data_IF_997961183317
#
_entry.id   IF_997961183317
#
_cell.length_a   1.000
_cell.length_b   1.000
_cell.length_c   1.000
_cell.angle_alpha   90.00
_cell.angle_beta   90.00
_cell.angle_gamma   90.00
#
_symmetry.space_group_name_H-M   'P 1'
#
loop_
_entity.id
_entity.type
_entity.pdbx_description
1 polymer ?
#
# COMPACT_ATOMS: atom_id res chain seq x y z
N UNK A 1 30.82 -31.27 -35.87
CA UNK A 1 30.29 -31.66 -34.92
C UNK A 1 30.81 -31.19 -33.55
N UNK A 2 32.04 -30.87 -33.44
CA UNK A 2 32.44 -30.83 -31.74
C UNK A 2 31.79 -29.18 -31.82
N UNK A 3 32.35 -28.83 -32.32
CA UNK A 3 31.36 -26.87 -32.52
C UNK A 3 30.73 -26.40 -32.55
N UNK A 4 29.82 -27.09 -33.12
CA UNK A 4 28.28 -27.65 -33.54
C UNK A 4 27.49 -27.29 -31.34
N UNK A 5 28.29 -28.92 -30.71
CA UNK A 5 27.56 -28.84 -29.73
C UNK A 5 27.98 -27.41 -28.89
N UNK A 6 28.66 -26.94 -28.82
CA UNK A 6 29.62 -26.05 -28.00
C UNK A 6 28.49 -24.71 -28.21
N UNK A 7 27.76 -24.62 -29.47
CA UNK A 7 26.75 -23.08 -29.38
C UNK A 7 25.68 -23.28 -29.06
N UNK A 8 25.41 -24.70 -29.07
CA UNK A 8 23.85 -25.34 -28.43
C UNK A 8 23.75 -25.16 -27.03
N UNK A 9 24.82 -25.18 -26.26
CA UNK A 9 24.62 -25.36 -25.26
C UNK A 9 25.33 -23.61 -24.12
N UNK A 10 25.41 -22.95 -25.17
CA UNK A 10 25.68 -21.40 -24.39
C UNK A 10 24.52 -20.69 -25.13
N UNK A 11 23.69 -21.06 -26.03
CA UNK A 11 22.25 -20.34 -26.11
C UNK A 11 20.94 -20.77 -25.21
N UNK A 12 21.10 -22.66 -24.77
CA UNK A 12 20.68 -22.60 -23.88
C UNK A 12 20.67 -22.03 -22.52
N UNK A 13 22.04 -21.90 -21.79
CA UNK A 13 22.26 -20.90 -20.46
C UNK A 13 22.09 -19.72 -21.44
N UNK A 14 21.30 -19.03 -21.89
CA UNK A 14 21.09 -17.68 -22.09
C UNK A 14 19.80 -17.28 -21.54
N UNK A 15 18.74 -18.20 -21.77
CA UNK A 15 17.52 -18.14 -21.55
C UNK A 15 16.84 -18.65 -19.81
N UNK A 16 17.94 -18.91 -19.23
CA UNK A 16 17.96 -19.10 -17.73
C UNK A 16 17.81 -18.08 -16.92
N UNK A 17 19.26 -17.06 -17.39
CA UNK A 17 19.60 -16.07 -16.85
C UNK A 17 18.61 -14.63 -16.84
N UNK A 18 17.45 -14.85 -17.56
CA UNK A 18 16.98 -13.61 -17.91
C UNK A 18 15.59 -13.42 -17.07
N UNK A 19 15.71 -14.10 -16.15
CA UNK A 19 14.05 -13.91 -14.81
C UNK A 19 14.67 -13.92 -13.59
N UNK A 20 15.61 -13.40 -13.35
CA UNK A 20 16.32 -12.90 -12.16
C UNK A 20 16.10 -11.31 -11.81
N UNK A 21 15.36 -11.22 -12.99
CA UNK A 21 15.71 -9.42 -12.63
C UNK A 21 14.21 -8.70 -12.26
N UNK A 22 12.91 -9.52 -12.35
CA UNK A 22 12.01 -9.02 -11.55
C UNK A 22 12.14 -9.02 -10.38
N UNK A 23 12.61 -7.28 -10.39
CA UNK A 23 13.12 -6.58 -8.79
C UNK A 23 11.53 -6.96 -7.63
N UNK A 24 11.79 -7.67 -6.69
CA UNK A 24 10.70 -7.99 -5.37
C UNK A 24 10.78 -6.61 -5.02
N UNK A 25 9.59 -5.18 -4.89
CA UNK A 25 9.78 -4.02 -4.41
C UNK A 25 9.96 -4.77 -2.61
N UNK A 26 11.25 -4.28 -2.51
CA UNK A 26 11.89 -4.72 -1.06
C UNK A 26 10.88 -4.10 0.20
N UNK A 27 10.93 -4.67 1.35
CA UNK A 27 9.87 -4.67 2.83
C UNK A 27 10.23 -2.91 3.01
N UNK A 28 11.30 -2.36 2.81
CA UNK A 28 11.89 -1.13 3.14
C UNK A 28 10.93 -0.18 2.81
N UNK A 29 10.19 0.40 1.75
CA UNK A 29 9.54 1.12 1.15
C UNK A 29 8.31 0.92 1.92
N UNK A 30 7.57 -0.44 2.98
CA UNK A 30 6.21 -0.09 3.62
C UNK A 30 6.06 0.86 4.81
N UNK A 31 5.31 0.94 4.98
CA UNK A 31 5.10 2.05 5.97
C UNK A 31 4.37 1.27 7.03
N UNK A 32 4.51 1.87 8.16
CA UNK A 32 4.04 1.19 9.33
C UNK A 32 3.02 0.45 9.23
N UNK A 33 2.25 -0.77 9.60
CA UNK A 33 0.99 -1.98 9.90
C UNK A 33 -0.04 -0.81 10.09
N UNK A 34 0.17 -0.90 11.21
CA UNK A 34 -0.89 0.17 11.58
C UNK A 34 -0.58 1.71 12.30
N UNK A 35 -1.21 2.63 11.93
CA UNK A 35 -1.44 3.72 11.94
C UNK A 35 -2.34 4.27 13.17
N UNK A 36 -2.39 5.13 13.72
CA UNK A 36 -2.97 6.40 15.00
C UNK A 36 -3.46 7.41 13.79
N UNK A 37 -4.49 7.81 13.64
CA UNK A 37 -4.92 9.18 13.14
C UNK A 37 -5.36 9.85 13.51
N UNK A 38 -5.00 11.12 13.59
CA UNK A 38 -5.28 12.08 15.35
C UNK A 38 -5.77 13.70 14.32
N UNK A 39 -6.49 14.35 14.79
CA UNK A 39 -6.42 15.67 15.11
C UNK A 39 -5.38 16.62 15.51
N UNK A 40 -5.17 17.70 15.62
CA UNK A 40 -4.24 18.72 16.97
C UNK A 40 -5.01 18.38 18.29
N UNK A 41 -6.20 18.54 18.01
CA UNK A 41 -6.98 17.86 19.38
C UNK A 41 -6.48 16.78 20.07
N UNK A 42 -6.77 15.66 19.43
CA UNK A 42 -6.36 14.16 19.35
C UNK A 42 -8.04 13.61 20.13
N UNK A 43 -8.85 14.17 19.55
CA UNK A 43 -10.62 14.23 20.28
C UNK A 43 -10.95 12.69 19.33
N UNK A 44 -10.87 11.75 19.96
CA UNK A 44 -11.29 10.22 18.91
C UNK A 44 -10.50 10.30 17.81
N UNK A 45 -8.81 9.55 18.23
CA UNK A 45 -8.34 9.29 17.20
C UNK A 45 -8.44 7.88 16.23
N UNK A 46 -8.41 7.79 15.44
CA UNK A 46 -9.07 6.94 14.45
C UNK A 46 -7.60 5.83 13.90
N UNK A 47 -7.95 4.24 13.92
CA UNK A 47 -7.27 3.72 14.33
C UNK A 47 -7.10 2.94 12.53
N UNK A 48 -5.83 3.07 11.97
CA UNK A 48 -6.00 2.74 9.96
C UNK A 48 -4.73 1.66 10.01
N UNK A 49 -5.29 0.50 10.04
CA UNK A 49 -5.19 -1.02 9.18
C UNK A 49 -3.85 -0.60 8.19
N UNK A 50 -2.71 0.13 7.86
CA UNK A 50 -1.87 0.28 6.76
C UNK A 50 -1.80 -0.86 5.72
N UNK A 51 -0.87 -1.75 6.92
CA UNK A 51 -1.15 -2.54 5.85
C UNK A 51 -1.65 -3.60 5.17
N UNK A 52 -2.78 -3.59 5.62
CA UNK A 52 -4.46 -4.09 5.16
C UNK A 52 -4.54 -3.74 3.83
N UNK A 53 -4.44 -2.53 4.18
CA UNK A 53 -5.12 -1.10 3.02
C UNK A 53 -4.00 -1.59 1.74
N UNK A 54 -2.36 -1.55 1.88
CA UNK A 54 -1.50 -1.78 0.82
C UNK A 54 -1.35 -3.12 0.28
N UNK A 55 -2.07 -4.11 0.96
CA UNK A 55 -2.27 -5.17 0.45
C UNK A 55 -2.81 -5.45 -0.88
N UNK A 56 -4.18 -4.42 -0.76
CA UNK A 56 -5.12 -4.22 -2.25
C UNK A 56 -5.39 -2.98 -2.30
N UNK A 57 -4.86 -1.78 -2.03
CA UNK A 57 -4.47 -0.67 -2.76
C UNK A 57 -3.65 -0.21 -2.97
N UNK A 58 -3.31 0.65 -4.39
CA UNK A 58 -1.78 1.40 -4.59
C UNK A 58 -1.60 2.44 -4.07
N UNK A 59 -0.41 2.69 -3.77
CA UNK A 59 0.27 3.76 -2.66
C UNK A 59 -0.44 4.87 -3.35
N UNK A 60 -0.34 5.18 -4.33
CA UNK A 60 -1.19 6.68 -4.65
C UNK A 60 -2.74 6.48 -5.04
N UNK A 61 -3.13 5.74 -4.73
CA UNK A 61 -4.70 6.02 -4.50
C UNK A 61 -4.99 6.72 -2.81
N UNK A 62 -3.98 6.82 -1.70
CA UNK A 62 -3.95 7.59 -0.61
C UNK A 62 -2.98 8.66 -0.85
N UNK A 63 -1.68 8.47 -0.88
CA UNK A 63 -0.51 9.65 -1.44
C UNK A 63 -0.55 10.52 -2.35
N UNK A 64 -1.84 10.41 -3.06
CA UNK A 64 -1.85 11.54 -4.48
C UNK A 64 -2.69 12.10 -3.98
N UNK A 65 -4.27 11.79 -2.97
CA UNK A 65 -5.41 12.22 -3.04
C UNK A 65 -5.10 13.42 -2.33
N UNK A 66 -6.02 14.59 -2.75
CA UNK A 66 -6.11 15.90 -2.49
C UNK A 66 -6.11 16.21 -0.99
N UNK A 67 -6.81 14.78 -0.19
CA UNK A 67 -7.30 15.11 1.14
C UNK A 67 -6.64 14.02 2.19
N UNK A 68 -5.14 13.83 1.35
CA UNK A 68 -4.02 13.34 2.08
C UNK A 68 -2.97 14.59 2.82
N UNK A 69 -3.33 14.19 4.19
CA UNK A 69 -2.88 15.40 5.27
C UNK A 69 -2.29 14.77 6.53
N UNK A 70 -0.70 13.94 6.15
CA UNK A 70 -0.31 13.43 7.27
C UNK A 70 -0.02 14.12 8.25
N UNK A 71 0.05 13.86 9.04
CA UNK A 71 0.38 14.68 10.46
C UNK A 71 -0.88 16.16 10.62
N UNK A 72 -1.10 16.37 10.01
CA UNK A 72 -2.22 17.44 9.65
C UNK A 72 -4.04 16.96 9.65
N UNK A 73 -4.17 15.77 10.32
CA UNK A 73 -5.85 15.34 9.88
C UNK A 73 -6.29 16.51 10.50
N UNK A 74 -7.89 16.50 9.93
CA UNK A 74 -8.78 17.38 10.04
C UNK A 74 -10.01 16.37 9.89
N UNK A 75 -11.27 16.57 10.86
CA UNK A 75 -12.74 15.63 10.45
C UNK A 75 -12.65 15.51 8.80
N UNK A 76 -12.64 16.98 8.05
CA UNK A 76 -12.78 16.56 6.92
C UNK A 76 -12.29 16.04 5.97
N UNK A 77 -11.14 16.20 6.02
CA UNK A 77 -9.89 15.61 5.42
C UNK A 77 -9.99 13.68 5.21
N UNK A 78 -9.93 13.34 6.82
CA UNK A 78 -10.08 12.38 7.00
C UNK A 78 -10.94 11.54 6.86
N UNK A 79 -12.52 12.36 7.15
CA UNK A 79 -13.63 11.59 6.29
C UNK A 79 -13.69 11.57 4.62
N UNK A 80 -13.29 12.99 4.18
CA UNK A 80 -13.38 12.75 2.77
C UNK A 80 -12.34 12.18 1.93
N UNK A 81 -11.06 11.50 2.51
CA UNK A 81 -10.11 10.75 1.88
C UNK A 81 -11.07 8.86 2.33
N UNK A 82 -10.93 8.95 3.79
CA UNK A 82 -11.38 7.32 4.03
C UNK A 82 -12.89 6.95 4.00
N UNK A 83 -13.78 7.40 4.59
CA UNK A 83 -15.50 7.22 4.75
C UNK A 83 -16.39 7.44 3.24
N UNK A 84 -15.54 8.58 2.12
CA UNK A 84 -15.69 8.51 0.90
C UNK A 84 -15.60 7.62 -0.17
N UNK A 85 -14.06 6.85 -0.03
CA UNK A 85 -13.56 5.53 -0.18
C UNK A 85 -14.50 4.23 -0.14
N UNK A 86 -14.89 4.30 1.36
CA UNK A 86 -15.34 3.19 1.78
C UNK A 86 -16.78 3.04 1.51
N UNK A 87 -17.36 4.45 1.34
CA UNK A 87 -18.54 4.14 0.81
C UNK A 87 -18.79 3.72 -0.23
N UNK A 88 -17.82 4.27 -1.64
CA UNK A 88 -17.84 3.70 -3.31
C UNK A 88 -17.46 2.48 -2.90
N UNK A 89 -16.46 1.44 -2.26
CA UNK A 89 -15.79 0.33 -1.89
C UNK A 89 -17.03 -0.60 -1.20
N UNK A 90 -18.44 0.01 -0.79
CA UNK A 90 -19.01 -1.00 0.28
C UNK A 90 -18.28 -1.13 1.38
N UNK A 91 -16.67 -0.84 1.65
CA UNK A 91 -16.53 -0.83 3.44
C UNK A 91 -17.42 -0.27 4.68
N UNK A 92 -16.82 -0.36 5.71
CA UNK A 92 -17.67 0.09 6.77
C UNK A 92 -17.37 1.78 7.18
N UNK A 93 -18.89 2.20 6.93
CA UNK A 93 -18.58 3.87 7.51
C UNK A 93 -19.46 3.94 9.15
N UNK A 94 -19.36 2.97 9.26
CA UNK A 94 -19.81 3.00 11.09
C UNK A 94 -18.51 3.90 11.46
N UNK A 95 -18.98 4.70 12.62
CA UNK A 95 -17.91 5.65 13.50
C UNK A 95 -16.94 4.81 14.48
N UNK A 96 -17.22 3.54 14.83
CA UNK A 96 -16.85 2.70 15.85
C UNK A 96 -15.63 1.90 14.66
N UNK A 97 -15.90 1.50 13.87
CA UNK A 97 -14.92 0.87 12.96
C UNK A 97 -13.68 1.40 12.59
N UNK A 98 -13.63 2.79 12.49
CA UNK A 98 -12.40 3.85 12.69
C UNK A 98 -12.08 4.04 13.98
N UNK A 99 -12.82 4.75 14.84
CA UNK A 99 -13.23 5.07 16.04
C UNK A 99 -13.24 4.21 17.21
N UNK A 100 -12.35 3.05 17.39
CA UNK A 100 -12.66 2.51 18.42
C UNK A 100 -12.81 3.34 19.91
N UNK A 101 -13.79 2.50 20.87
CA UNK A 101 -13.99 3.42 22.19
C UNK A 101 -13.11 2.38 22.89
N UNK A 102 -12.15 3.10 23.72
CA UNK A 102 -11.12 2.87 24.48
C UNK A 102 -11.90 2.60 25.61
#
# INVERSE_FOLDING_TARGET
MKKVVIYSVAIAFLCVAGFAGMGMASDDDKGPAEITLQTAEAKKPAVFPHAAHQERIECDKCHKDANYTAGAWTKDSGHALCKDCHKAEGASTKCGSCHPKK
#
